data_IF_211676181963
#
_entry.id   IF_211676181963
#
_cell.length_a   1.000
_cell.length_b   1.000
_cell.length_c   1.000
_cell.angle_alpha   90.00
_cell.angle_beta   90.00
_cell.angle_gamma   90.00
#
_symmetry.space_group_name_H-M   'P 1'
#
loop_
_entity.id
_entity.type
_entity.pdbx_description
1 polymer ?
#
# COMPACT_ATOMS: atom_id res chain seq x y z
N UNK A 1 -2.85 -27.56 13.65
CA UNK A 1 -4.01 -27.12 13.64
C UNK A 1 -4.34 -25.43 14.04
N UNK A 2 -4.20 -25.29 15.48
CA UNK A 2 -4.09 -23.95 15.44
C UNK A 2 -4.08 -23.00 15.19
N UNK A 3 -2.88 -23.32 14.15
CA UNK A 3 -2.41 -21.77 13.28
C UNK A 3 -3.04 -21.79 11.93
N UNK A 4 -4.04 -22.65 11.51
CA UNK A 4 -5.20 -22.38 10.58
C UNK A 4 -6.33 -21.83 11.27
N UNK A 5 -6.42 -22.14 12.83
CA UNK A 5 -7.57 -21.53 13.10
C UNK A 5 -7.19 -20.45 13.31
N UNK A 6 -6.79 -19.69 14.16
CA UNK A 6 -5.87 -18.50 14.04
C UNK A 6 -6.44 -17.46 12.94
N UNK A 7 -5.85 -18.26 11.16
CA UNK A 7 -6.23 -17.57 10.16
C UNK A 7 -7.60 -17.35 9.90
N UNK A 8 -8.44 -18.34 10.31
CA UNK A 8 -9.62 -18.01 9.68
C UNK A 8 -10.66 -17.04 10.94
N UNK A 9 -10.08 -17.23 12.48
CA UNK A 9 -10.33 -15.85 13.11
C UNK A 9 -10.26 -14.55 12.81
N UNK A 10 -9.21 -14.81 11.94
CA UNK A 10 -8.51 -13.28 11.75
C UNK A 10 -9.37 -12.94 10.60
N UNK A 11 -9.96 -13.66 9.45
CA UNK A 11 -10.66 -13.44 8.31
C UNK A 11 -12.28 -12.53 8.60
N UNK A 12 -12.90 -13.49 9.64
CA UNK A 12 -14.11 -12.84 10.19
C UNK A 12 -13.83 -11.59 10.50
N UNK A 13 -13.00 -11.58 11.39
CA UNK A 13 -13.02 -10.08 11.75
C UNK A 13 -12.42 -8.69 10.86
N UNK A 14 -12.16 -9.54 9.85
CA UNK A 14 -11.87 -8.50 8.18
C UNK A 14 -12.78 -7.60 7.78
N UNK A 15 -13.66 -8.32 7.56
CA UNK A 15 -15.02 -7.93 6.93
C UNK A 15 -15.66 -6.37 7.60
N UNK A 16 -15.82 -6.78 8.84
CA UNK A 16 -15.93 -5.38 9.88
C UNK A 16 -14.39 -4.27 10.27
N UNK A 17 -13.61 -4.29 9.52
CA UNK A 17 -12.82 -3.33 9.84
C UNK A 17 -12.58 -2.74 8.03
N UNK A 18 -12.89 -3.52 7.53
CA UNK A 18 -12.92 -2.94 6.06
C UNK A 18 -14.44 -2.34 5.48
N UNK A 19 -15.47 -3.17 6.12
CA UNK A 19 -16.68 -2.26 5.65
C UNK A 19 -17.13 -0.41 5.66
N UNK A 20 -17.07 -0.19 4.98
CA UNK A 20 -17.46 1.34 5.39
C UNK A 20 -16.37 2.34 5.33
N UNK A 21 -15.01 1.38 4.94
CA UNK A 21 -13.61 2.32 5.14
C UNK A 21 -13.16 2.93 3.47
N UNK A 22 -12.41 3.75 3.48
CA UNK A 22 -11.83 4.52 2.34
C UNK A 22 -10.18 4.64 2.40
N UNK A 23 -9.95 4.21 0.93
CA UNK A 23 -8.28 4.56 0.54
C UNK A 23 -8.19 5.63 -0.23
N UNK A 24 -7.12 6.43 0.02
CA UNK A 24 -6.86 7.46 -1.22
C UNK A 24 -5.70 6.85 -1.83
N UNK A 25 -5.41 6.14 -3.25
CA UNK A 25 -4.50 6.10 -3.86
C UNK A 25 -3.94 7.23 -4.89
N UNK A 26 -2.97 7.44 -4.93
CA UNK A 26 -2.28 8.93 -5.48
C UNK A 26 -1.22 8.29 -6.51
N UNK A 27 -1.01 8.51 -7.60
CA UNK A 27 -0.33 7.95 -8.79
C UNK A 27 0.69 9.50 -8.96
N UNK A 28 1.71 9.03 -8.61
CA UNK A 28 2.73 9.90 -8.38
C UNK A 28 4.28 9.51 -9.34
N UNK A 29 4.92 10.27 -9.59
CA UNK A 29 6.30 10.25 -10.43
C UNK A 29 7.08 9.46 -10.04
N UNK A 30 8.31 9.27 -10.81
CA UNK A 30 9.46 8.94 -9.75
C UNK A 30 10.69 9.88 -8.84
N UNK A 31 10.28 10.72 -9.58
CA UNK A 31 10.65 11.99 -8.20
C UNK A 31 9.95 12.15 -7.18
N UNK A 32 8.64 12.28 -7.73
CA UNK A 32 8.14 12.65 -6.14
C UNK A 32 7.76 11.33 -5.13
N UNK A 33 8.18 10.18 -5.80
CA UNK A 33 7.89 8.63 -5.15
C UNK A 33 9.09 8.47 -4.24
N UNK A 34 10.50 9.26 -4.70
CA UNK A 34 11.79 9.27 -4.08
C UNK A 34 12.18 9.98 -2.99
N UNK A 35 11.65 11.11 -3.05
CA UNK A 35 11.05 12.69 -2.42
C UNK A 35 10.10 12.00 -1.12
N UNK A 36 9.20 10.73 -1.73
CA UNK A 36 8.61 10.60 -0.30
C UNK A 36 9.23 9.98 0.83
N UNK A 37 10.05 9.17 -0.26
CA UNK A 37 10.87 7.50 0.94
C UNK A 37 12.09 8.02 0.91
N UNK A 38 12.37 9.06 0.82
CA UNK A 38 13.63 10.18 1.92
C UNK A 38 12.93 10.64 2.66
N UNK A 39 11.70 11.31 2.45
CA UNK A 39 11.20 11.95 3.83
C UNK A 39 10.37 11.23 4.70
N UNK A 40 9.95 9.92 4.32
CA UNK A 40 9.42 9.42 5.28
C UNK A 40 9.65 7.90 5.77
N UNK A 41 10.39 6.97 4.85
CA UNK A 41 11.26 5.88 5.35
C UNK A 41 12.92 6.33 5.57
N UNK A 42 13.48 7.40 5.09
CA UNK A 42 14.92 7.66 5.09
C UNK A 42 15.80 7.31 4.11
N UNK A 43 15.05 6.47 2.82
CA UNK A 43 15.72 6.16 2.27
C UNK A 43 15.65 6.85 0.67
N UNK A 44 17.02 7.04 -0.03
CA UNK A 44 17.22 8.08 -1.00
C UNK A 44 16.87 7.33 -2.51
N UNK A 45 15.86 6.56 -2.62
CA UNK A 45 15.51 5.75 -4.18
C UNK A 45 14.34 5.89 -3.82
N UNK A 46 14.23 5.23 -5.48
CA UNK A 46 12.96 5.07 -6.23
C UNK A 46 11.86 3.50 -5.81
N UNK A 47 10.98 3.33 -5.78
CA UNK A 47 10.07 2.03 -5.16
C UNK A 47 8.79 2.53 -5.80
N UNK A 48 8.44 1.76 -6.15
CA UNK A 48 7.10 1.07 -6.99
C UNK A 48 5.76 1.32 -6.37
N UNK A 49 5.63 1.17 -4.83
CA UNK A 49 4.50 1.66 -3.71
C UNK A 49 4.98 2.38 -2.17
N UNK A 50 3.81 3.18 -1.86
CA UNK A 50 4.48 3.73 -0.37
C UNK A 50 3.05 3.86 0.29
N UNK A 51 3.16 3.12 1.40
CA UNK A 51 1.90 3.68 2.03
C UNK A 51 1.85 4.15 3.36
N UNK A 52 0.73 4.63 3.61
CA UNK A 52 0.71 5.89 4.91
C UNK A 52 -0.53 5.72 5.40
N UNK A 53 -0.68 4.80 6.44
CA UNK A 53 -1.61 4.58 7.10
C UNK A 53 -2.16 5.97 7.64
N UNK A 54 -3.50 5.83 7.93
CA UNK A 54 -4.00 7.12 9.12
C UNK A 54 -4.33 6.69 10.45
N UNK A 55 -4.38 7.47 11.10
CA UNK A 55 -4.60 7.65 12.75
C UNK A 55 -6.15 7.12 12.46
N UNK A 56 -6.83 5.79 13.23
CA UNK A 56 -7.91 5.35 13.40
C UNK A 56 -8.45 6.82 14.59
N UNK A 57 -7.70 7.28 15.01
CA UNK A 57 -8.21 8.16 16.20
C UNK A 57 -8.64 9.55 15.54
N UNK A 58 -8.18 9.70 14.69
CA UNK A 58 -8.16 11.02 13.99
C UNK A 58 -9.42 11.12 12.63
N UNK A 59 -8.84 9.89 11.98
CA UNK A 59 -10.23 9.45 10.79
C UNK A 59 -10.65 7.77 10.77
N UNK A 60 -11.68 7.98 11.21
CA UNK A 60 -12.10 6.41 12.00
C UNK A 60 -12.87 5.67 10.18
N UNK A 61 -13.19 5.97 9.50
CA UNK A 61 -13.77 6.05 7.65
C UNK A 61 -12.58 5.81 6.72
N UNK A 62 -11.63 6.65 7.27
CA UNK A 62 -9.89 6.42 6.47
C UNK A 62 -8.66 5.38 7.01
N UNK A 63 -8.42 4.78 6.11
CA UNK A 63 -7.41 3.78 6.19
C UNK A 63 -6.08 3.99 5.93
N UNK A 64 -6.33 4.73 5.07
CA UNK A 64 -4.97 5.78 4.86
C UNK A 64 -5.06 6.19 3.06
N UNK A 65 -3.52 6.61 2.91
CA UNK A 65 -2.99 6.83 1.42
C UNK A 65 -2.12 6.01 0.68
N UNK A 66 -2.07 5.55 -0.33
CA UNK A 66 -1.76 4.72 -0.99
C UNK A 66 -0.35 5.44 -2.14
N UNK A 67 0.44 5.76 -2.38
CA UNK A 67 0.93 5.92 -3.67
C UNK A 67 2.10 5.10 -3.79
N UNK A 68 1.38 5.09 -5.38
CA UNK A 68 1.85 4.28 -6.19
C UNK A 68 2.92 5.28 -7.79
N UNK A 69 3.79 4.40 -7.93
CA UNK A 69 4.21 4.95 -9.62
C UNK A 69 4.33 4.18 -10.00
N UNK A 70 3.98 4.29 -11.46
CA UNK A 70 3.58 3.47 -12.29
C UNK A 70 4.51 3.37 -13.70
N UNK A 71 4.89 4.35 -13.44
CA UNK A 71 6.74 3.87 -14.30
C UNK A 71 7.65 2.92 -13.50
N UNK A 72 8.00 3.18 -12.11
CA UNK A 72 8.72 1.69 -11.51
C UNK A 72 7.67 0.62 -11.68
N UNK A 73 6.72 0.57 -11.62
CA UNK A 73 6.24 -0.97 -11.46
C UNK A 73 6.11 -1.12 -13.42
N UNK A 74 5.96 -0.90 -14.28
CA UNK A 74 6.20 -1.02 -15.75
C UNK A 74 7.28 -1.36 -15.83
N UNK A 75 8.94 -0.65 -15.21
CA UNK A 75 10.08 -1.41 -15.49
C UNK A 75 10.20 -2.59 -14.70
N UNK A 76 9.85 -2.70 -13.77
CA UNK A 76 10.16 -4.22 -12.38
C UNK A 76 9.20 -5.18 -13.20
N UNK A 77 8.28 -4.75 -13.54
CA UNK A 77 7.18 -6.00 -14.19
C UNK A 77 8.18 -6.13 -15.57
N UNK A 78 8.15 -5.46 -16.37
CA UNK A 78 9.61 -6.31 -17.65
C UNK A 78 10.23 -6.93 -17.24
N UNK A 79 11.17 -6.54 -16.45
CA UNK A 79 12.13 -6.95 -15.46
C UNK A 79 11.69 -8.95 -15.40
N UNK A 80 10.52 -8.80 -14.35
CA UNK A 80 9.94 -10.00 -13.70
C UNK A 80 9.16 -10.64 -14.87
N UNK A 81 9.33 -10.55 -15.97
CA UNK A 81 8.55 -11.49 -16.78
C UNK A 81 6.78 -11.01 -16.47
N UNK A 82 6.25 -9.96 -15.95
CA UNK A 82 5.13 -10.05 -15.64
C UNK A 82 3.93 -9.05 -16.16
N UNK A 83 4.45 -9.24 -17.80
CA UNK A 83 3.40 -8.51 -18.93
C UNK A 83 2.06 -8.47 -18.44
N UNK A 84 1.51 -7.16 -18.97
CA UNK A 84 -0.15 -7.22 -19.17
C UNK A 84 -0.48 -7.69 -19.96
N UNK A 85 -1.09 -9.43 -20.08
CA UNK A 85 -2.09 -9.98 -20.63
C UNK A 85 -3.03 -9.24 -20.56
#
# INVERSE_FOLDING_TARGET
MESIQTLCELNANFEEVINCKSINISFVSQQEIKELNRRFLKQNKTTNVLSFPSDPQCYEDLLGEIAICPSVIKEESIVQGKKRT
#
